data_IF_929029827081
#
_entry.id   IF_929029827081
#
_cell.length_a   1.000
_cell.length_b   1.000
_cell.length_c   1.000
_cell.angle_alpha   90.00
_cell.angle_beta   90.00
_cell.angle_gamma   90.00
#
_symmetry.space_group_name_H-M   'P 1'
#
loop_
_entity.id
_entity.type
_entity.pdbx_description
1 polymer ?
#
# COMPACT_ATOMS: atom_id res chain seq x y z
N UNK A 1 33.64 3.21 3.88
CA UNK A 1 32.82 1.94 3.78
C UNK A 1 32.03 1.38 2.77
N UNK A 2 32.23 0.54 2.37
CA UNK A 2 31.54 -0.14 1.71
C UNK A 2 29.75 -0.66 2.27
N UNK A 3 28.83 -0.62 2.71
CA UNK A 3 27.96 -0.78 3.00
C UNK A 3 27.10 -2.00 2.28
N UNK A 4 26.51 -3.22 2.95
CA UNK A 4 25.66 -4.36 2.51
C UNK A 4 24.54 -3.52 2.14
N UNK A 5 23.88 -4.28 0.59
CA UNK A 5 22.79 -3.39 0.49
C UNK A 5 21.54 -3.31 1.38
N UNK A 6 20.62 -2.90 0.96
CA UNK A 6 19.72 -3.07 1.95
C UNK A 6 18.55 -4.44 1.68
N UNK A 7 18.31 -4.43 1.02
CA UNK A 7 17.87 -5.41 -0.37
C UNK A 7 19.11 -6.35 -0.51
N UNK A 8 18.56 -7.91 -0.77
CA UNK A 8 19.57 -9.04 -1.52
C UNK A 8 19.74 -8.73 -2.72
N UNK A 9 20.97 -9.37 -3.56
CA UNK A 9 20.30 -9.38 -4.93
C UNK A 9 18.83 -9.29 -5.17
N UNK A 10 18.72 -8.99 -6.81
CA UNK A 10 17.31 -8.79 -8.00
C UNK A 10 17.27 -10.17 -9.25
N UNK A 11 17.08 -11.29 -8.25
CA UNK A 11 17.18 -12.03 -9.38
C UNK A 11 16.38 -12.32 -10.47
N UNK A 12 15.03 -11.56 -10.47
CA UNK A 12 14.27 -11.74 -11.36
C UNK A 12 15.02 -11.07 -12.32
N UNK A 13 15.25 -9.34 -11.58
CA UNK A 13 15.95 -8.74 -12.68
C UNK A 13 16.53 -9.61 -13.68
N UNK A 14 18.16 -9.92 -12.75
CA UNK A 14 19.22 -10.70 -13.34
C UNK A 14 18.72 -11.92 -14.19
N UNK A 15 17.57 -12.56 -14.63
CA UNK A 15 17.14 -13.41 -15.24
C UNK A 15 16.36 -13.18 -16.49
N UNK A 16 15.42 -11.59 -16.29
CA UNK A 16 15.24 -10.81 -17.71
C UNK A 16 16.60 -9.96 -17.87
N UNK A 17 17.03 -9.42 -17.03
CA UNK A 17 18.56 -8.70 -18.35
C UNK A 17 19.13 -10.04 -19.08
N UNK A 18 19.27 -10.96 -18.65
CA UNK A 18 19.92 -12.55 -19.31
C UNK A 18 19.06 -12.55 -20.28
N UNK A 19 18.20 -12.98 -20.15
CA UNK A 19 17.01 -13.41 -21.30
C UNK A 19 17.04 -11.86 -22.63
N UNK A 20 17.26 -10.81 -22.14
CA UNK A 20 17.59 -9.61 -23.46
C UNK A 20 19.05 -9.65 -24.23
N UNK A 21 19.83 -10.44 -23.23
CA UNK A 21 21.32 -10.82 -23.64
C UNK A 21 21.18 -12.12 -24.46
N UNK A 22 20.48 -12.98 -24.20
CA UNK A 22 20.07 -14.48 -24.82
C UNK A 22 19.83 -14.63 -26.58
N UNK A 23 21.10 -15.82 -27.30
CA UNK A 23 21.44 -15.79 -28.32
C UNK A 23 21.40 -16.99 -28.69
N UNK A 24 19.62 -17.61 -29.29
CA UNK A 24 18.91 -16.72 -30.38
C UNK A 24 18.21 -15.95 -29.47
N UNK A 25 17.33 -14.56 -29.72
CA UNK A 25 16.14 -13.74 -29.10
C UNK A 25 15.40 -14.39 -28.62
N UNK A 26 15.28 -14.21 -27.12
CA UNK A 26 14.39 -14.74 -26.50
C UNK A 26 12.71 -14.15 -27.07
N UNK A 27 11.61 -15.17 -26.94
CA UNK A 27 10.64 -14.93 -27.52
C UNK A 27 9.89 -13.67 -26.49
N UNK A 28 9.01 -12.90 -27.30
CA UNK A 28 8.50 -11.71 -26.70
C UNK A 28 7.50 -11.84 -25.26
N UNK A 29 7.23 -13.02 -25.38
CA UNK A 29 5.86 -13.42 -24.30
C UNK A 29 6.46 -13.80 -23.43
N UNK A 30 8.01 -14.18 -23.54
CA UNK A 30 8.72 -14.92 -22.42
C UNK A 30 9.23 -13.68 -21.40
N UNK A 31 9.82 -12.96 -22.63
CA UNK A 31 10.29 -11.77 -22.05
C UNK A 31 9.21 -10.46 -20.88
N UNK A 32 8.34 -10.43 -21.84
CA UNK A 32 6.64 -10.08 -20.95
C UNK A 32 6.89 -10.56 -20.22
N UNK A 33 6.75 -11.81 -19.44
CA UNK A 33 6.14 -12.79 -18.41
C UNK A 33 7.21 -12.43 -17.54
N UNK A 34 8.93 -12.55 -17.69
CA UNK A 34 9.81 -12.07 -16.90
C UNK A 34 9.67 -10.92 -16.34
N UNK A 35 9.41 -10.03 -16.64
CA UNK A 35 9.05 -8.39 -16.69
C UNK A 35 8.08 -7.99 -15.65
N UNK A 36 7.27 -8.60 -15.92
CA UNK A 36 5.94 -9.11 -14.74
C UNK A 36 6.78 -9.83 -13.58
N UNK A 37 7.52 -11.01 -13.60
CA UNK A 37 8.04 -11.44 -12.44
C UNK A 37 9.03 -10.57 -11.51
N UNK A 38 9.69 -9.74 -12.35
CA UNK A 38 10.67 -8.24 -11.63
C UNK A 38 9.72 -7.68 -11.24
N UNK A 39 8.24 -6.79 -11.84
CA UNK A 39 7.47 -6.18 -11.19
C UNK A 39 6.78 -6.88 -9.86
N UNK A 40 6.70 -7.93 -9.86
CA UNK A 40 6.10 -8.28 -8.41
C UNK A 40 7.01 -8.30 -7.61
N UNK A 41 8.44 -8.67 -7.54
CA UNK A 41 9.79 -8.46 -6.51
C UNK A 41 9.56 -7.13 -6.30
N UNK A 42 9.43 -6.04 -7.05
CA UNK A 42 9.63 -4.72 -6.34
C UNK A 42 8.10 -4.74 -5.71
N UNK A 43 7.27 -4.65 -6.30
CA UNK A 43 5.95 -4.63 -5.44
C UNK A 43 5.96 -4.97 -3.83
N UNK A 44 6.74 -6.39 -3.81
CA UNK A 44 6.78 -6.79 -2.75
C UNK A 44 7.98 -6.21 -1.66
N UNK A 45 8.90 -5.91 -2.48
CA UNK A 45 10.00 -4.56 -1.59
C UNK A 45 9.62 -3.03 -1.54
N UNK A 46 8.95 -2.69 -1.88
CA UNK A 46 7.86 -1.18 -1.90
C UNK A 46 6.81 -1.66 -0.84
N UNK A 47 5.95 -2.85 -0.37
CA UNK A 47 5.04 -3.29 0.79
C UNK A 47 6.09 -3.19 2.00
N UNK A 48 7.24 -4.22 1.97
CA UNK A 48 8.05 -4.24 3.00
C UNK A 48 9.01 -3.12 3.34
N UNK A 49 9.34 -1.76 2.68
CA UNK A 49 9.73 -0.99 2.82
C UNK A 49 8.83 0.31 3.08
N UNK A 50 7.63 0.46 3.04
CA UNK A 50 6.88 0.93 3.97
C UNK A 50 6.34 0.51 5.44
N UNK A 51 6.45 -0.71 5.19
CA UNK A 51 6.34 -1.37 7.12
C UNK A 51 7.62 -1.01 7.67
N UNK A 52 9.00 -1.42 7.39
CA UNK A 52 10.20 -1.84 7.66
C UNK A 52 10.69 0.27 7.78
N UNK A 53 10.12 1.16 7.14
CA UNK A 53 10.32 2.29 7.21
C UNK A 53 9.58 3.12 8.33
N UNK A 54 8.35 2.70 8.84
CA UNK A 54 7.60 3.15 10.15
C UNK A 54 8.09 2.30 11.52
N UNK A 55 8.70 1.28 11.19
CA UNK A 55 9.39 0.56 12.17
C UNK A 55 10.67 0.86 12.35
N UNK A 56 11.37 1.47 11.79
CA UNK A 56 12.86 1.43 11.73
C UNK A 56 13.04 3.23 12.30
N UNK A 57 11.94 4.12 12.00
CA UNK A 57 12.14 5.34 12.37
C UNK A 57 11.29 5.66 13.81
N UNK A 58 11.11 4.53 14.61
CA UNK A 58 10.67 4.59 15.80
C UNK A 58 11.77 3.98 16.00
N UNK A 59 12.27 2.94 15.76
CA UNK A 59 13.72 2.32 16.37
C UNK A 59 14.92 3.25 16.56
N UNK A 60 15.23 4.22 15.82
CA UNK A 60 16.26 5.22 15.50
C UNK A 60 15.87 6.27 16.87
N UNK A 61 14.56 7.05 16.89
CA UNK A 61 14.18 8.27 18.16
C UNK A 61 14.59 6.95 19.21
N UNK A 62 14.22 5.62 19.65
CA UNK A 62 14.80 5.28 20.93
C UNK A 62 16.30 4.62 20.96
N UNK A 63 17.08 5.38 20.02
CA UNK A 63 18.43 5.20 19.62
C UNK A 63 19.00 3.63 19.57
N UNK A 64 18.06 2.54 19.61
CA UNK A 64 18.03 1.37 19.42
C UNK A 64 18.82 0.56 18.19
N UNK A 65 18.81 1.61 17.01
CA UNK A 65 19.59 1.26 15.99
C UNK A 65 20.51 2.68 15.53
N UNK A 66 21.58 2.33 14.55
CA UNK A 66 22.32 3.63 14.06
C UNK A 66 21.74 4.62 12.75
N UNK A 67 22.36 5.29 12.89
CA UNK A 67 21.84 6.44 11.64
C UNK A 67 22.26 5.74 10.11
N UNK A 68 23.34 4.66 10.37
CA UNK A 68 23.56 4.05 9.31
C UNK A 68 22.45 3.09 8.72
N UNK A 69 22.30 2.51 9.45
CA UNK A 69 20.89 1.59 8.87
C UNK A 69 19.62 1.96 8.09
N UNK A 70 19.32 3.38 8.82
CA UNK A 70 18.44 4.54 8.30
C UNK A 70 19.12 4.49 6.91
N UNK A 71 20.04 5.39 6.82
CA UNK A 71 20.44 5.91 5.58
C UNK A 71 20.56 4.80 4.30
N UNK A 72 20.35 3.47 5.00
CA UNK A 72 21.01 2.46 4.07
C UNK A 72 19.53 1.90 3.77
N UNK A 73 18.33 2.26 4.06
CA UNK A 73 16.85 1.85 4.25
C UNK A 73 16.81 2.98 3.18
N UNK A 74 17.11 4.25 3.02
CA UNK A 74 16.78 5.47 2.46
C UNK A 74 17.46 5.44 1.40
N UNK A 75 18.39 5.39 1.19
CA UNK A 75 19.15 4.79 -0.20
C UNK A 75 18.57 3.61 -1.05
N UNK A 76 18.51 2.50 -0.17
CA UNK A 76 17.93 1.37 -1.04
C UNK A 76 16.29 1.59 -1.45
N UNK A 77 15.80 2.84 -0.87
CA UNK A 77 14.15 3.44 -1.28
C UNK A 77 14.64 4.42 -2.74
N UNK A 78 15.22 4.95 -2.74
CA UNK A 78 15.83 5.53 -4.13
C UNK A 78 16.05 4.74 -5.33
N UNK A 79 16.92 3.68 -5.12
CA UNK A 79 17.51 2.89 -5.83
C UNK A 79 15.99 1.76 -6.57
N UNK A 80 14.85 1.30 -5.57
CA UNK A 80 13.78 0.64 -5.58
C UNK A 80 12.63 1.45 -6.57
N UNK A 81 13.06 3.27 -6.54
CA UNK A 81 12.41 4.07 -7.30
C UNK A 81 12.52 4.21 -8.80
N UNK A 82 13.86 4.09 -8.64
CA UNK A 82 14.92 3.92 -10.17
C UNK A 82 14.14 2.64 -10.70
N UNK A 83 14.05 1.52 -10.08
CA UNK A 83 13.79 0.33 -10.69
C UNK A 83 12.42 0.10 -10.96
N UNK A 84 11.54 0.83 -10.01
CA UNK A 84 10.36 0.91 -10.78
C UNK A 84 10.16 1.87 -12.43
N UNK A 85 10.56 2.81 -11.75
CA UNK A 85 10.49 3.60 -13.13
C UNK A 85 11.39 3.34 -14.43
N UNK A 86 12.40 2.18 -14.39
CA UNK A 86 12.60 1.56 -15.56
C UNK A 86 11.87 0.21 -15.93
N UNK A 87 11.54 -0.27 -15.07
CA UNK A 87 10.34 -0.99 -15.13
C UNK A 87 8.92 -0.78 -16.20
N UNK A 88 8.71 0.67 -15.46
CA UNK A 88 7.38 1.25 -16.57
C UNK A 88 7.89 1.40 -17.79
N UNK A 89 8.94 2.40 -17.89
CA UNK A 89 9.50 2.52 -19.42
C UNK A 89 9.62 0.91 -20.03
N UNK A 90 10.25 0.68 -19.60
CA UNK A 90 10.49 -1.19 -20.39
C UNK A 90 9.22 -1.68 -20.87
N UNK A 91 7.99 -1.48 -20.20
CA UNK A 91 6.62 -2.25 -19.79
C UNK A 91 6.01 -1.26 -21.36
N UNK A 92 6.34 -0.01 -21.35
CA UNK A 92 5.48 0.68 -22.21
C UNK A 92 6.43 0.38 -23.93
N UNK A 93 8.06 -0.02 -24.08
CA UNK A 93 8.57 -0.35 -24.98
C UNK A 93 7.87 -1.82 -25.35
N UNK A 94 6.94 -2.24 -24.95
CA UNK A 94 6.23 -3.77 -25.22
C UNK A 94 5.26 -3.35 -25.59
N UNK A 95 4.23 -2.66 -25.04
CA UNK A 95 2.98 -2.11 -25.18
C UNK A 95 2.48 -0.89 -24.67
N UNK A 96 2.10 0.50 -25.22
CA UNK A 96 2.14 1.55 -25.38
C UNK A 96 0.69 1.73 -24.03
N UNK A 97 1.11 2.59 -23.01
CA UNK A 97 0.19 2.20 -21.77
C UNK A 97 0.60 1.34 -20.57
N UNK A 98 1.02 0.02 -20.69
CA UNK A 98 1.22 -0.78 -19.95
C UNK A 98 2.17 -0.70 -18.60
N UNK A 99 2.94 0.30 -18.78
CA UNK A 99 3.56 0.57 -17.72
C UNK A 99 2.55 1.05 -16.47
N UNK A 100 1.26 1.76 -17.04
CA UNK A 100 0.45 2.29 -15.94
C UNK A 100 -0.29 1.10 -15.36
N UNK A 101 -0.12 -0.03 -15.94
CA UNK A 101 -0.87 -1.33 -15.48
C UNK A 101 0.13 -2.54 -14.61
N UNK A 102 1.13 -2.69 -15.43
CA UNK A 102 1.80 -3.78 -15.09
C UNK A 102 1.94 -4.24 -13.45
N UNK A 103 2.24 -2.78 -12.59
CA UNK A 103 2.16 -2.75 -10.96
C UNK A 103 0.87 -2.77 -10.58
N UNK A 104 -0.08 -2.63 -10.59
CA UNK A 104 -1.52 -3.11 -10.34
C UNK A 104 -1.33 -5.03 -11.01
N UNK A 105 -1.77 -5.04 -12.31
CA UNK A 105 -1.27 -6.40 -12.02
C UNK A 105 -0.45 -7.49 -11.40
N UNK A 106 0.51 -7.07 -11.08
CA UNK A 106 1.71 -7.72 -10.09
C UNK A 106 1.52 -7.45 -8.92
N UNK A 107 0.30 -6.56 -8.17
CA UNK A 107 -0.12 -6.85 -7.09
C UNK A 107 -0.87 -7.35 -6.70
N UNK A 108 -1.86 -7.50 -7.80
CA UNK A 108 -2.87 -8.97 -7.78
C UNK A 108 -2.44 -10.57 -7.94
N UNK A 109 -1.12 -10.30 -8.52
CA UNK A 109 -0.79 -11.61 -8.99
C UNK A 109 -0.20 -12.30 -7.41
N UNK A 110 0.36 -11.08 -6.71
CA UNK A 110 0.92 -11.37 -5.54
C UNK A 110 -0.06 -12.04 -4.32
N UNK A 111 -0.73 -11.28 -4.46
CA UNK A 111 -1.96 -11.42 -3.33
C UNK A 111 -2.64 -12.58 -3.72
N UNK A 112 -3.27 -13.09 -4.51
CA UNK A 112 -3.10 -14.43 -5.68
C UNK A 112 -2.23 -15.74 -4.86
N UNK A 113 -1.04 -15.04 -5.36
CA UNK A 113 -0.08 -16.20 -4.76
C UNK A 113 0.30 -16.60 -3.55
N UNK A 114 0.18 -15.20 -2.39
CA UNK A 114 0.06 -15.20 -1.21
C UNK A 114 -1.23 -16.14 -0.63
N UNK A 115 -2.81 -16.50 -1.41
CA UNK A 115 -3.75 -17.07 -0.85
C UNK A 115 -3.18 -18.40 -1.11
N UNK A 116 -3.31 -19.00 -2.04
CA UNK A 116 -2.56 -20.10 -3.26
C UNK A 116 -2.03 -21.00 -2.03
N UNK A 117 -0.78 -20.37 -1.44
CA UNK A 117 0.25 -20.95 -0.93
C UNK A 117 -0.31 -20.89 0.61
N UNK A 118 -0.89 -20.12 1.00
CA UNK A 118 -1.74 -20.16 2.34
C UNK A 118 -2.84 -21.71 2.14
N UNK A 119 -3.15 -22.04 1.42
CA UNK A 119 -4.44 -23.05 0.47
C UNK A 119 -3.96 -24.23 0.91
N UNK A 120 -2.74 -24.24 0.36
CA UNK A 120 -1.55 -25.80 -0.36
C UNK A 120 -1.27 -26.33 1.12
N UNK A 121 -0.46 -24.98 2.29
CA UNK A 121 0.14 -24.94 3.27
C UNK A 121 -0.76 -25.53 4.54
N UNK A 122 -2.42 -25.65 4.06
CA UNK A 122 -3.55 -25.68 5.26
C UNK A 122 -3.06 -27.03 5.58
N UNK A 123 -3.20 -28.11 4.96
CA UNK A 123 -2.88 -29.42 5.36
C UNK A 123 -1.87 -29.83 6.28
N UNK A 124 -0.49 -29.02 5.52
CA UNK A 124 0.67 -29.48 6.40
C UNK A 124 0.68 -28.99 7.77
N UNK A 125 0.15 -27.83 7.53
CA UNK A 125 0.18 -26.70 8.97
C UNK A 125 -0.97 -27.51 10.10
N UNK A 126 -2.15 -28.21 9.50
CA UNK A 126 -2.96 -29.11 10.22
C UNK A 126 -2.33 -30.43 10.80
N UNK A 127 -1.71 -31.11 10.25
CA UNK A 127 -0.79 -31.86 10.83
C UNK A 127 0.40 -31.69 11.76
N UNK A 128 0.89 -30.81 11.37
CA UNK A 128 2.04 -30.33 12.15
C UNK A 128 1.42 -29.66 13.35
N UNK A 129 -0.03 -28.98 13.53
CA UNK A 129 -0.75 -28.70 14.81
C UNK A 129 -1.14 -29.77 15.11
N UNK A 130 -1.31 -30.77 14.88
CA UNK A 130 -2.14 -32.36 15.78
C UNK A 130 -0.95 -32.91 16.16
N UNK A 131 0.30 -32.88 15.68
CA UNK A 131 1.47 -33.40 16.38
C UNK A 131 1.63 -32.99 17.33
N UNK A 132 1.72 -31.85 17.24
CA UNK A 132 2.24 -30.50 18.51
C UNK A 132 1.52 -30.62 19.64
N UNK A 133 -0.03 -30.37 19.47
CA UNK A 133 -0.93 -30.31 20.36
C UNK A 133 -2.01 -31.87 20.22
N UNK A 134 -1.31 -32.33 19.74
CA UNK A 134 -2.66 -33.86 19.64
C UNK A 134 -3.55 -33.50 18.78
N UNK A 135 -4.72 -34.59 18.19
CA UNK A 135 -6.20 -34.49 17.78
C UNK A 135 -6.57 -33.42 19.17
N UNK A 136 -7.31 -31.93 18.66
CA UNK A 136 -8.58 -31.35 19.78
C UNK A 136 -9.44 -31.96 19.08
N UNK A 137 -9.83 -33.49 19.52
CA UNK A 137 -11.13 -34.41 19.45
C UNK A 137 -11.50 -34.77 20.14
N UNK A 138 -10.74 -34.96 21.58
CA UNK A 138 -11.33 -35.13 22.98
C UNK A 138 -12.69 -34.38 22.83
N UNK A 139 -13.84 -34.79 22.73
CA UNK A 139 -15.25 -34.63 23.41
C UNK A 139 -15.17 -33.55 24.42
N UNK A 140 -15.16 -32.42 24.52
CA UNK A 140 -15.55 -31.81 26.04
C UNK A 140 -16.80 -31.76 26.41
N UNK A 141 -16.97 -32.67 27.11
CA UNK A 141 -18.31 -33.16 27.57
C UNK A 141 -18.69 -31.89 28.60
N UNK A 142 -18.97 -30.91 28.17
CA UNK A 142 -19.64 -29.80 28.60
C UNK A 142 -20.68 -30.27 29.54
N UNK A 143 -20.77 -29.92 30.43
CA UNK A 143 -21.95 -30.53 31.80
C UNK A 143 -23.37 -29.77 31.29
N UNK A 144 -24.44 -30.80 31.00
CA UNK A 144 -25.32 -30.27 30.52
C UNK A 144 -25.79 -28.84 31.33
N UNK A 145 -26.24 -27.93 30.84
CA UNK A 145 -27.21 -26.69 31.19
C UNK A 145 -27.57 -27.27 32.31
N UNK A 146 -27.63 -26.82 34.05
CA UNK A 146 -28.20 -26.89 34.74
C UNK A 146 -29.06 -25.68 34.62
N UNK A 147 -30.63 -26.70 34.64
CA UNK A 147 -31.78 -25.05 34.88
C UNK A 147 -31.30 -24.35 36.09
N UNK A 148 -31.47 -23.50 35.63
CA UNK A 148 -30.78 -22.11 36.94
C UNK A 148 -32.29 -21.48 36.99
N UNK A 149 -32.68 -22.32 38.48
CA UNK A 149 -33.99 -22.01 38.78
C UNK A 149 -33.38 -20.63 39.12
N UNK A 150 -34.44 -19.08 38.83
CA UNK A 150 -34.76 -18.46 38.99
C UNK A 150 -35.72 -17.99 40.59
N UNK A 151 -35.20 -17.70 41.40
CA UNK A 151 -36.06 -17.66 42.24
C UNK A 151 -37.18 -16.62 42.76
N UNK A 152 -38.82 -16.90 42.57
CA UNK A 152 -39.60 -15.94 42.45
C UNK A 152 -39.56 -14.66 42.62
N UNK A 153 -39.97 -13.19 42.78
CA UNK A 153 -40.25 -12.53 43.03
C UNK A 153 -41.23 -12.27 43.67
N UNK A 154 -40.59 -11.65 45.13
CA UNK A 154 -41.90 -11.31 45.90
C UNK A 154 -43.18 -11.29 45.87
N UNK A 155 -44.36 -11.29 46.46
CA UNK A 155 -45.88 -10.63 46.03
C UNK A 155 -45.88 -9.42 46.57
N UNK A 156 -46.89 -8.48 45.99
CA UNK A 156 -47.59 -7.25 46.43
C UNK A 156 -46.89 -5.66 47.12
N UNK A 157 -46.94 -4.59 46.67
CA UNK A 157 -48.14 -3.82 46.48
C UNK A 157 -47.63 -2.33 45.54
N UNK A 158 -48.76 -1.64 45.38
CA UNK A 158 -49.60 -2.17 44.59
C UNK A 158 -49.96 -0.78 42.76
N UNK A 159 -50.68 -0.58 42.17
CA UNK A 159 -50.46 0.38 40.75
C UNK A 159 -50.62 1.04 41.06
N UNK A 160 -49.57 2.31 40.06
CA UNK A 160 -50.41 3.62 39.68
C UNK A 160 -49.79 3.49 37.98
N UNK A 161 -51.38 4.01 37.67
CA UNK A 161 -51.02 4.54 35.97
C UNK A 161 -50.08 5.50 35.53
N UNK A 162 -49.68 4.89 33.82
CA UNK A 162 -49.18 6.19 33.54
C UNK A 162 -48.47 5.55 32.01
N UNK A 163 -49.61 6.10 31.11
CA UNK A 163 -49.36 6.37 29.62
C UNK A 163 -48.29 6.05 28.77
N UNK A 164 -48.38 4.68 27.60
CA UNK A 164 -48.42 5.15 26.22
C UNK A 164 -47.00 5.30 25.61
N UNK A 165 -46.35 5.01 24.39
CA UNK A 165 -47.08 3.91 23.61
C UNK A 165 -45.52 3.67 22.96
N UNK A 166 -46.43 2.48 22.25
CA UNK A 166 -44.98 1.42 20.81
C UNK A 166 -43.91 2.54 20.18
N UNK A 167 -43.09 1.76 19.80
CA UNK A 167 -41.78 1.91 18.69
C UNK A 167 -41.73 1.09 18.39
N UNK A 168 -42.06 0.59 16.60
CA UNK A 168 -41.27 -0.37 16.11
C UNK A 168 -39.62 -0.66 15.73
N UNK A 169 -38.49 -1.49 15.69
CA UNK A 169 -37.58 -0.89 15.12
C UNK A 169 -37.21 -1.51 13.63
N UNK A 170 -36.55 -0.84 12.98
CA UNK A 170 -36.58 -0.52 11.50
C UNK A 170 -34.82 -1.17 11.54
N UNK A 171 -34.66 -2.10 10.19
CA UNK A 171 -33.38 -2.55 9.80
C UNK A 171 -32.73 -1.75 9.27
N UNK A 172 -31.07 -2.50 9.59
CA UNK A 172 -30.09 -1.71 8.77
C UNK A 172 -29.43 -1.60 7.19
N UNK A 173 -29.53 -0.61 6.50
CA UNK A 173 -28.64 -0.88 5.26
C UNK A 173 -26.72 -1.47 5.26
N UNK A 174 -26.57 -1.93 4.30
CA UNK A 174 -25.83 -2.32 3.13
C UNK A 174 -24.18 -1.13 3.61
N UNK A 175 -23.15 -1.34 3.60
CA UNK A 175 -22.28 -0.18 3.43
C UNK A 175 -21.52 -0.22 1.86
N UNK A 176 -21.61 0.51 1.22
CA UNK A 176 -20.75 0.82 -0.21
C UNK A 176 -19.46 1.57 0.65
N UNK A 177 -18.13 1.03 0.19
CA UNK A 177 -16.94 1.70 0.10
C UNK A 177 -16.08 1.53 -1.05
N UNK A 178 -15.89 2.62 -1.86
CA UNK A 178 -15.43 3.18 -3.20
C UNK A 178 -13.81 3.64 -3.07
N UNK A 179 -12.91 3.11 -3.07
CA UNK A 179 -11.60 3.98 -3.50
C UNK A 179 -11.30 4.27 -4.62
N UNK A 180 -10.93 5.37 -4.82
CA UNK A 180 -10.64 6.34 -6.14
C UNK A 180 -10.06 7.21 -5.98
N UNK A 181 -8.91 7.38 -6.64
CA UNK A 181 -7.55 8.19 -6.33
C UNK A 181 -7.79 9.72 -6.57
N UNK A 182 -6.75 10.92 -6.31
CA UNK A 182 -6.79 11.98 -5.84
C UNK A 182 -6.32 12.54 -7.62
N UNK A 183 -7.45 13.47 -7.98
CA UNK A 183 -6.67 14.89 -8.66
C UNK A 183 -6.90 16.44 -8.08
N UNK A 184 -5.88 16.72 -8.39
CA UNK A 184 -5.33 18.22 -8.32
C UNK A 184 -5.97 19.08 -8.94
N UNK A 185 -6.33 20.15 -8.71
CA UNK A 185 -5.92 22.13 -9.19
C UNK A 185 -7.37 22.59 -8.85
N UNK A 186 -6.89 23.63 -7.46
CA UNK A 186 -6.94 24.96 -7.63
C UNK A 186 -8.51 25.73 -7.32
N UNK A 187 -8.51 26.64 -6.72
CA UNK A 187 -8.74 27.92 -6.61
C UNK A 187 -9.33 28.29 -5.91
N UNK A 188 -8.74 29.21 -4.37
CA UNK A 188 -9.51 29.81 -3.46
C UNK A 188 -9.28 31.36 -3.26
N UNK A 189 -9.50 32.16 -3.50
CA UNK A 189 -9.15 33.80 -3.36
C UNK A 189 -9.56 34.16 -1.75
N UNK A 190 -8.83 34.81 -1.27
CA UNK A 190 -9.19 35.17 0.17
C UNK A 190 -8.23 36.79 0.06
N UNK A 191 -9.05 37.45 0.24
CA UNK A 191 -8.34 38.95 0.24
C UNK A 191 -8.78 39.88 1.46
N UNK A 192 -7.87 40.72 1.75
CA UNK A 192 -7.70 41.55 2.67
C UNK A 192 -6.07 41.89 3.38
N UNK A 193 -5.33 42.50 3.67
CA UNK A 193 -5.92 44.01 3.56
C UNK A 193 -4.57 44.56 4.19
N UNK A 194 -4.37 46.08 4.25
CA UNK A 194 -3.38 46.67 4.40
C UNK A 194 -1.70 46.57 4.50
N UNK A 195 -1.20 47.66 4.86
CA UNK A 195 0.27 47.85 5.01
C UNK A 195 1.40 48.78 3.85
N UNK A 196 1.22 50.28 4.23
CA UNK A 196 2.10 51.58 2.99
C UNK A 196 3.36 50.84 2.94
N UNK A 197 4.28 51.48 2.46
CA UNK A 197 3.90 52.99 1.31
C UNK A 197 5.41 53.10 1.22
N UNK A 198 5.68 53.57 -0.25
CA UNK A 198 6.39 54.66 -0.62
C UNK A 198 7.76 54.14 -1.36
N UNK A 199 8.04 55.37 -2.85
CA UNK A 199 9.31 55.36 -3.36
C UNK A 199 9.54 55.27 -4.86
N UNK A 200 8.84 55.79 -5.56
CA UNK A 200 9.58 56.45 -6.65
C UNK A 200 10.70 55.98 -7.85
N UNK A 201 11.06 56.72 -8.84
CA UNK A 201 11.37 55.72 -10.29
C UNK A 201 12.40 56.44 -10.61
N UNK A 202 13.27 55.41 -11.91
CA UNK A 202 13.90 55.34 -12.95
C UNK A 202 15.46 55.88 -12.52
N UNK A 203 15.88 55.94 -14.13
CA UNK A 203 16.20 55.51 -15.90
C UNK A 203 17.46 54.82 -16.27
N UNK A 204 16.98 54.57 -17.51
CA UNK A 204 18.18 54.84 -18.48
C UNK A 204 19.24 53.67 -19.28
N UNK A 205 19.68 53.42 -19.95
CA UNK A 205 19.23 53.72 -21.39
C UNK A 205 19.79 52.64 -22.38
N UNK A 206 20.02 53.14 -23.70
CA UNK A 206 20.21 52.47 -24.89
C UNK A 206 20.34 51.09 -25.67
N UNK A 207 19.90 51.05 -26.84
CA UNK A 207 20.37 51.67 -27.82
C UNK A 207 19.60 51.18 -29.35
N UNK A 208 19.39 51.91 -30.67
CA UNK A 208 18.79 51.78 -31.95
C UNK A 208 19.59 50.13 -32.36
N UNK A 209 18.74 49.94 -33.46
CA UNK A 209 18.14 50.06 -34.74
C UNK A 209 17.28 49.19 -35.77
N UNK A 210 17.22 49.80 -36.67
CA UNK A 210 16.89 49.35 -38.50
C UNK A 210 15.26 48.74 -38.44
N UNK A 211 14.44 49.39 -39.53
CA UNK A 211 13.21 49.07 -40.02
C UNK A 211 12.88 48.42 -40.55
N UNK A 212 11.92 48.23 -41.01
CA UNK A 212 11.53 47.78 -43.01
C UNK A 212 9.91 48.35 -42.82
N UNK A 213 9.78 48.79 -44.25
CA UNK A 213 8.51 49.15 -44.89
C UNK A 213 7.44 48.61 -45.24
N UNK A 214 6.23 48.64 -45.51
CA UNK A 214 5.02 48.21 -45.90
C UNK A 214 3.66 48.40 -44.80
N UNK A 215 2.56 48.76 -45.21
CA UNK A 215 1.70 49.69 -46.44
C UNK A 215 0.99 50.67 -46.17
#
# INVERSE_FOLDING_TARGET
KIYEPYFPSHPERDIYVSLLQSDPPAHESLLKAALVRRAMTDVSRVLKMREDKAALQNLLQKGSIGDDLWNSLLQSEKELEAEIMEVVAEANTFVEGWGGLIFQTAGEMIANEKIRIAYEDTAASRLAKEQKYGKVGTKIDLPAPQPVFMPAPPPGHPAAAGSAPASTPSTPAKPSNGLLPPQNTKAESVASSDGEGLDTPSPSKSSKKKGKKRK
#
